data_IF_384867085967
#
_entry.id   IF_384867085967
#
_cell.length_a   1.000
_cell.length_b   1.000
_cell.length_c   1.000
_cell.angle_alpha   90.00
_cell.angle_beta   90.00
_cell.angle_gamma   90.00
#
_symmetry.space_group_name_H-M   'P 1'
#
loop_
_entity.id
_entity.type
_entity.pdbx_description
1 polymer ?
#
# COMPACT_ATOMS: atom_id res chain seq x y z
N UNK A 1 13.40 -13.41 19.98
CA UNK A 1 13.72 -12.70 18.48
C UNK A 1 12.58 -13.43 17.38
N UNK A 2 11.92 -12.08 17.00
CA UNK A 2 10.88 -12.54 16.25
C UNK A 2 10.88 -13.20 14.68
N UNK A 3 10.54 -13.88 14.40
CA UNK A 3 10.99 -14.82 13.66
C UNK A 3 10.60 -14.82 12.07
N UNK A 4 11.16 -14.59 10.32
CA UNK A 4 11.01 -13.67 8.98
C UNK A 4 9.81 -13.78 9.32
N UNK A 5 8.64 -15.21 9.05
CA UNK A 5 7.19 -15.21 9.05
C UNK A 5 6.24 -14.37 10.01
N UNK A 6 6.83 -13.76 10.86
CA UNK A 6 5.93 -13.12 11.94
C UNK A 6 6.74 -11.27 11.45
N UNK A 7 7.62 -11.04 10.64
CA UNK A 7 8.41 -9.92 10.62
C UNK A 7 7.18 -9.33 9.51
N UNK A 8 7.28 -10.27 8.39
CA UNK A 8 6.54 -10.88 7.50
C UNK A 8 5.26 -10.01 7.43
N UNK A 9 4.70 -10.76 8.19
CA UNK A 9 3.02 -11.00 8.60
C UNK A 9 2.97 -9.56 9.26
N UNK A 10 3.24 -9.01 10.26
CA UNK A 10 3.32 -7.96 10.61
C UNK A 10 3.24 -6.70 9.56
N UNK A 11 4.47 -6.93 8.65
CA UNK A 11 4.94 -5.87 7.56
C UNK A 11 3.29 -5.61 6.98
N UNK A 12 2.99 -6.78 6.18
CA UNK A 12 1.73 -7.00 5.50
C UNK A 12 0.35 -7.08 5.90
N UNK A 13 0.37 -6.88 7.20
CA UNK A 13 -0.89 -6.70 7.73
C UNK A 13 -1.29 -5.52 8.57
N UNK A 14 -0.36 -5.72 9.88
CA UNK A 14 -0.57 -4.04 10.50
C UNK A 14 -0.09 -2.83 9.89
N UNK A 15 1.42 -2.71 9.21
CA UNK A 15 2.10 -1.93 8.50
C UNK A 15 1.39 -1.47 7.26
N UNK A 16 0.97 -2.56 6.74
CA UNK A 16 -0.30 -2.21 5.08
C UNK A 16 -1.91 -1.20 5.51
N UNK A 17 -2.17 -2.21 6.58
CA UNK A 17 -3.50 -1.69 6.91
C UNK A 17 -3.23 -0.35 7.04
N UNK A 18 -2.51 -0.17 8.24
CA UNK A 18 -2.50 1.18 8.53
C UNK A 18 -2.21 2.23 7.47
N UNK A 19 -1.44 1.93 7.00
CA UNK A 19 -0.66 2.66 5.96
C UNK A 19 -1.85 3.11 4.67
N UNK A 20 -2.32 1.77 4.33
CA UNK A 20 -4.16 2.06 3.07
C UNK A 20 -4.87 3.33 4.43
N UNK A 21 -5.57 3.13 5.28
CA UNK A 21 -5.92 3.97 6.09
C UNK A 21 -5.67 5.02 5.79
N UNK A 22 -4.30 4.89 6.09
CA UNK A 22 -4.31 6.42 5.67
C UNK A 22 -3.82 7.30 4.59
N UNK A 23 -4.01 6.60 3.53
CA UNK A 23 -3.75 6.68 2.19
C UNK A 23 -5.13 7.13 1.24
N UNK A 24 -6.30 6.64 1.77
CA UNK A 24 -7.77 6.31 1.16
C UNK A 24 -8.22 7.59 2.30
N UNK A 25 -7.98 8.03 3.26
CA UNK A 25 -8.30 8.91 4.63
C UNK A 25 -8.24 10.37 3.77
N UNK A 26 -6.34 10.51 3.46
CA UNK A 26 -5.93 11.72 3.24
C UNK A 26 -6.75 11.72 1.69
N UNK A 27 -7.00 11.12 1.00
CA UNK A 27 -7.49 11.42 -0.31
C UNK A 27 -9.31 11.52 -0.27
N UNK A 28 -9.89 11.32 0.69
CA UNK A 28 -11.25 11.98 1.32
C UNK A 28 -11.51 12.73 2.12
N UNK A 29 -10.24 13.36 2.52
CA UNK A 29 -9.79 14.42 3.09
C UNK A 29 -10.13 14.37 5.33
N UNK A 30 -10.54 13.22 5.40
CA UNK A 30 -10.29 12.48 6.75
C UNK A 30 -9.19 12.56 7.48
N UNK A 31 -8.46 13.29 8.31
CA UNK A 31 -7.27 13.48 9.09
C UNK A 31 -7.29 12.43 10.00
N UNK A 32 -8.25 11.65 11.16
CA UNK A 32 -7.95 11.04 12.24
C UNK A 32 -8.06 9.20 11.32
N UNK A 33 -7.04 8.52 11.59
CA UNK A 33 -7.25 7.24 11.23
C UNK A 33 -8.78 6.30 11.82
N UNK A 34 -9.10 6.81 12.95
CA UNK A 34 -10.13 6.20 14.18
C UNK A 34 -11.47 6.79 13.19
N UNK A 35 -11.56 7.86 12.04
CA UNK A 35 -12.40 8.22 11.53
C UNK A 35 -12.86 7.79 10.02
N UNK A 36 -11.68 7.29 9.75
CA UNK A 36 -11.42 7.00 8.23
C UNK A 36 -12.18 6.01 8.09
N UNK A 37 -12.58 4.75 9.01
CA UNK A 37 -13.02 3.12 8.64
C UNK A 37 -14.13 3.52 8.99
N UNK A 38 -14.98 4.76 9.15
CA UNK A 38 -16.09 5.13 9.66
C UNK A 38 -16.94 5.00 8.11
N UNK A 39 -16.49 4.90 7.44
CA UNK A 39 -16.78 5.06 5.87
C UNK A 39 -16.62 3.65 5.14
N UNK A 40 -18.04 2.99 4.78
CA UNK A 40 -18.03 1.94 4.09
C UNK A 40 -17.34 1.36 3.01
N UNK A 41 -17.15 1.98 2.24
CA UNK A 41 -16.36 2.33 1.01
C UNK A 41 -14.83 2.15 1.01
N UNK A 42 -14.08 3.33 1.81
CA UNK A 42 -12.68 3.34 2.50
C UNK A 42 -12.86 1.70 3.13
N UNK A 43 -13.97 1.27 4.20
CA UNK A 43 -13.57 -0.13 4.80
C UNK A 43 -13.62 -1.28 3.71
N UNK A 44 -13.83 -1.37 2.67
CA UNK A 44 -14.28 -2.30 1.70
C UNK A 44 -12.83 -2.29 0.86
N UNK A 45 -12.04 -1.06 0.73
CA UNK A 45 -11.05 -0.98 -0.05
C UNK A 45 -9.80 -1.39 0.97
N UNK A 46 -9.63 -1.09 2.14
CA UNK A 46 -8.65 -1.22 3.54
C UNK A 46 -8.72 -3.13 3.72
N UNK A 47 -10.20 -3.87 3.45
CA UNK A 47 -10.35 -5.10 3.53
C UNK A 47 -9.54 -5.77 2.12
N UNK A 48 -9.88 -5.08 1.30
CA UNK A 48 -9.89 -5.88 -0.17
C UNK A 48 -8.37 -5.85 -0.14
N UNK A 49 -7.14 -4.79 -0.05
CA UNK A 49 -5.88 -5.26 -0.10
C UNK A 49 -5.51 -5.71 1.12
N UNK A 50 -5.82 -6.06 2.10
CA UNK A 50 -5.83 -6.95 3.86
C UNK A 50 -6.29 -8.78 3.06
N UNK A 51 -7.08 -8.89 2.07
CA UNK A 51 -7.19 -9.89 1.70
C UNK A 51 -6.64 -10.34 0.95
N UNK A 52 -5.94 -9.81 0.11
CA UNK A 52 -4.85 -10.12 -1.12
C UNK A 52 -3.34 -10.43 0.21
N UNK A 53 -2.98 -9.30 0.88
CA UNK A 53 -1.93 -9.98 1.33
C UNK A 53 -1.88 -10.88 2.56
N UNK A 54 -3.25 -11.31 2.91
CA UNK A 54 -3.61 -12.66 3.60
C UNK A 54 -3.41 -13.91 2.65
N UNK A 55 -3.85 -13.67 1.33
CA UNK A 55 -3.25 -15.36 0.97
C UNK A 55 -2.58 -15.04 0.44
N UNK A 56 -1.45 -14.42 0.24
CA UNK A 56 0.22 -14.74 0.65
C UNK A 56 1.02 -14.98 1.60
N UNK A 57 0.25 -14.23 3.01
CA UNK A 57 0.73 -14.78 4.51
C UNK A 57 0.38 -16.32 4.26
N UNK A 58 -0.49 -16.74 4.29
CA UNK A 58 -1.52 -17.87 4.16
C UNK A 58 -0.40 -19.10 3.86
N UNK A 59 -0.76 -18.55 2.30
CA UNK A 59 0.16 -19.95 0.91
C UNK A 59 2.07 -19.90 1.47
N UNK A 60 2.48 -18.21 2.07
CA UNK A 60 3.83 -18.64 2.66
C UNK A 60 4.50 -19.29 3.33
N UNK A 61 3.92 -19.00 4.27
CA UNK A 61 4.08 -19.29 6.06
C UNK A 61 3.00 -20.39 5.99
N UNK A 62 2.33 -20.95 5.82
CA UNK A 62 1.27 -21.95 6.08
C UNK A 62 0.49 -21.66 7.24
N UNK A 63 -0.20 -20.11 7.67
CA UNK A 63 -0.85 -19.71 8.95
C UNK A 63 -2.52 -20.34 8.31
N UNK A 64 -3.18 -20.76 9.01
CA UNK A 64 -4.47 -21.20 9.37
C UNK A 64 -5.17 -19.87 8.61
N UNK A 65 -5.98 -19.88 7.70
CA UNK A 65 -6.76 -19.01 6.94
C UNK A 65 -7.49 -18.21 8.03
N UNK A 66 -8.38 -18.78 8.79
CA UNK A 66 -9.20 -18.24 10.19
C UNK A 66 -8.47 -17.50 11.32
N UNK A 67 -7.24 -18.06 11.54
CA UNK A 67 -6.14 -17.33 12.07
C UNK A 67 -5.73 -16.10 11.86
N UNK A 68 -5.39 -16.50 10.39
CA UNK A 68 -5.01 -14.82 9.78
C UNK A 68 -5.87 -13.79 9.64
N UNK A 69 -7.31 -14.26 9.29
CA UNK A 69 -8.34 -13.41 9.32
C UNK A 69 -8.86 -12.86 10.32
N UNK A 70 -8.68 -13.53 11.86
CA UNK A 70 -8.93 -13.39 13.32
C UNK A 70 -7.69 -12.14 13.25
N UNK A 71 -6.77 -12.06 12.72
CA UNK A 71 -5.53 -11.07 13.23
C UNK A 71 -6.47 -9.92 12.65
N UNK A 72 -6.45 -9.96 11.19
CA UNK A 72 -6.88 -8.66 10.37
C UNK A 72 -8.02 -8.22 11.10
N UNK A 73 -8.98 -8.71 11.67
CA UNK A 73 -10.39 -7.85 12.12
C UNK A 73 -9.47 -7.35 13.90
N UNK A 74 -8.89 -7.83 14.47
CA UNK A 74 -8.10 -7.59 15.40
C UNK A 74 -7.25 -6.31 15.15
N UNK A 75 -6.61 -6.16 13.78
CA UNK A 75 -6.06 -4.79 14.01
C UNK A 75 -6.61 -3.76 13.01
N UNK A 76 -8.12 -4.09 12.27
CA UNK A 76 -8.84 -3.42 12.04
C UNK A 76 -9.41 -3.04 13.62
N UNK A 77 -9.69 -3.44 14.52
CA UNK A 77 -11.00 -2.96 15.53
C UNK A 77 -9.74 -2.37 16.01
N UNK A 78 -8.39 -2.39 15.72
CA UNK A 78 -7.18 -1.18 16.75
C UNK A 78 -7.48 0.53 16.32
N UNK A 79 -7.23 0.32 14.84
CA UNK A 79 -7.60 1.68 14.03
C UNK A 79 -8.32 2.74 14.38
N UNK A 80 -9.42 1.36 14.48
CA UNK A 80 -10.48 1.82 15.13
C UNK A 80 -10.47 3.20 16.66
N UNK A 81 -9.67 2.60 17.22
CA UNK A 81 -9.74 3.16 18.41
C UNK A 81 -9.85 4.65 18.64
N UNK A 82 -10.94 5.35 18.84
CA UNK A 82 -10.53 7.51 18.84
C UNK A 82 -9.27 7.79 19.89
N UNK A 83 -8.79 7.11 20.82
CA UNK A 83 -8.03 7.38 21.93
C UNK A 83 -6.34 7.37 21.49
N UNK A 84 -6.33 6.40 20.27
CA UNK A 84 -5.17 6.67 19.51
C UNK A 84 -4.67 8.06 18.25
N UNK A 85 -3.98 9.11 18.66
CA UNK A 85 -3.67 9.93 18.12
C UNK A 85 -2.97 9.76 16.64
N UNK A 86 -3.23 8.98 16.23
CA UNK A 86 -3.01 8.73 14.48
C UNK A 86 -3.66 9.58 13.61
N UNK A 87 -2.70 10.01 13.17
CA UNK A 87 -3.38 11.62 11.82
C UNK A 87 -3.03 10.49 10.55
N UNK A 88 -3.52 10.69 9.69
CA UNK A 88 -3.29 9.69 7.72
C UNK A 88 -1.78 10.87 7.42
N UNK A 89 -1.65 12.05 7.77
CA UNK A 89 -0.54 12.77 7.35
C UNK A 89 0.64 11.84 7.94
N UNK A 90 1.02 11.66 9.22
CA UNK A 90 1.66 11.17 10.06
C UNK A 90 1.77 9.93 9.41
N UNK A 91 0.62 9.21 9.48
CA UNK A 91 1.14 7.96 8.80
C UNK A 91 1.84 7.60 7.62
N UNK A 92 0.94 8.53 6.61
CA UNK A 92 1.17 8.59 5.23
C UNK A 92 2.21 8.43 4.86
N UNK A 93 3.35 9.21 6.02
CA UNK A 93 4.71 10.03 5.18
C UNK A 93 5.74 8.70 4.86
N UNK A 94 7.09 8.88 4.40
CA UNK A 94 7.52 8.22 3.70
C UNK A 94 6.98 7.76 2.54
N UNK A 95 6.59 7.76 1.39
CA UNK A 95 5.44 7.21 0.17
C UNK A 95 6.84 6.23 -0.28
N UNK A 96 7.63 6.99 -0.81
CA UNK A 96 8.83 6.35 -1.54
C UNK A 96 9.00 4.73 -1.44
N UNK A 97 9.25 5.11 -0.20
CA UNK A 97 10.06 3.50 0.93
C UNK A 97 9.02 2.95 0.42
N UNK A 98 7.66 3.14 0.93
CA UNK A 98 6.38 2.01 1.31
C UNK A 98 5.91 1.57 -0.23
N UNK A 99 6.35 1.83 -1.38
CA UNK A 99 6.30 1.67 -2.91
C UNK A 99 7.95 1.22 -3.09
N UNK A 100 8.44 1.14 -2.20
CA UNK A 100 10.33 -0.04 -2.75
C UNK A 100 9.68 -1.18 -2.95
N UNK A 101 10.35 -2.05 -3.67
CA UNK A 101 10.24 -3.19 -4.17
C UNK A 101 10.32 -4.56 -3.41
N UNK A 102 10.58 -4.44 -1.94
CA UNK A 102 10.82 -5.28 -0.74
C UNK A 102 9.46 -4.76 0.52
N UNK A 103 9.00 -3.66 0.30
CA UNK A 103 7.65 -2.79 1.56
C UNK A 103 6.77 -3.20 1.12
N UNK A 104 5.57 -2.90 1.39
CA UNK A 104 4.55 -3.37 2.40
C UNK A 104 3.44 -3.32 1.37
N UNK A 105 3.55 -2.70 -0.01
CA UNK A 105 2.95 -2.67 -1.02
C UNK A 105 3.49 -3.28 -2.03
N UNK A 106 4.54 -3.08 -2.69
CA UNK A 106 5.14 -3.60 -4.13
C UNK A 106 5.82 -5.43 -3.84
N UNK A 107 6.31 -5.27 -2.12
CA UNK A 107 7.13 -6.66 -2.09
C UNK A 107 5.80 -7.66 -2.28
N UNK A 108 4.31 -7.47 -1.59
CA UNK A 108 3.30 -8.32 -1.89
C UNK A 108 2.58 -8.68 -2.91
N UNK A 109 2.48 -7.66 -3.93
CA UNK A 109 1.90 -7.56 -5.31
C UNK A 109 3.16 -8.53 -6.06
N UNK A 110 4.49 -8.00 -5.87
CA UNK A 110 4.89 -8.71 -6.64
C UNK A 110 5.33 -10.06 -6.89
N UNK A 111 4.58 -10.64 -5.22
CA UNK A 111 4.90 -12.40 -5.16
C UNK A 111 3.56 -12.51 -5.77
N UNK A 112 2.40 -12.85 -5.44
CA UNK A 112 1.30 -12.35 -5.56
C UNK A 112 0.89 -12.68 -7.21
N UNK A 113 1.66 -11.77 -8.04
CA UNK A 113 1.72 -11.35 -9.42
C UNK A 113 2.54 -13.09 -9.81
N UNK A 114 3.66 -13.60 -9.26
CA UNK A 114 4.50 -14.11 -9.54
C UNK A 114 3.92 -15.96 -9.79
N UNK A 115 2.86 -15.61 -8.15
CA UNK A 115 1.99 -16.73 -7.80
C UNK A 115 0.86 -16.84 -8.77
N UNK A 116 0.21 -16.15 -10.08
CA UNK A 116 -0.68 -15.87 -10.72
C UNK A 116 -2.13 -15.51 -10.13
N UNK A 117 -1.46 -14.53 -8.55
CA UNK A 117 -2.72 -14.56 -7.88
C UNK A 117 -3.15 -12.13 -8.16
N UNK A 118 -4.38 -12.66 -7.90
CA UNK A 118 -5.02 -10.86 -8.02
C UNK A 118 -3.65 -10.38 -7.33
N UNK A 119 -4.16 -8.52 -7.54
CA UNK A 119 -3.34 -7.56 -7.22
C UNK A 119 -3.64 -6.33 -7.51
N UNK A 120 -5.11 -6.68 -7.43
CA UNK A 120 -5.99 -5.65 -8.15
C UNK A 120 -6.04 -4.15 -6.56
N UNK A 121 -6.39 -4.73 -5.59
CA UNK A 121 -6.26 -3.79 -4.85
C UNK A 121 -5.02 -3.20 -3.77
N UNK A 122 -3.79 -3.67 -3.99
CA UNK A 122 -2.25 -3.35 -3.91
C UNK A 122 -2.27 -2.05 -4.80
N UNK A 123 -2.54 -2.63 -6.45
CA UNK A 123 -2.27 -1.94 -7.67
C UNK A 123 -3.54 -0.38 -7.15
N UNK A 124 -4.68 -0.46 -6.80
CA UNK A 124 -5.09 0.56 -6.37
C UNK A 124 -4.94 1.73 -4.87
N UNK A 125 -4.34 0.93 -4.00
CA UNK A 125 -4.01 1.70 -2.84
C UNK A 125 -2.28 2.04 -3.57
N UNK A 126 -1.74 1.51 -4.45
CA UNK A 126 -0.41 2.90 -4.81
C UNK A 126 -1.55 3.89 -6.17
N UNK A 127 -1.96 3.91 -6.72
CA UNK A 127 -2.63 4.88 -7.25
C UNK A 127 -3.15 5.99 -6.23
N UNK A 128 -3.91 5.68 -5.18
CA UNK A 128 -3.84 6.52 -4.14
C UNK A 128 -3.10 6.87 -3.69
N UNK A 129 -2.02 6.11 -2.99
CA UNK A 129 -1.01 6.57 -2.26
C UNK A 129 0.30 8.21 -3.53
N UNK A 130 -0.14 7.75 -4.89
CA UNK A 130 1.22 8.47 -5.62
C UNK A 130 0.54 10.17 -5.44
N UNK A 131 -1.35 10.15 -5.35
CA UNK A 131 -1.21 11.22 -5.00
C UNK A 131 -1.17 11.69 -3.37
N UNK A 132 -0.22 11.18 -2.29
CA UNK A 132 -0.23 11.60 -1.20
C UNK A 132 0.69 12.88 -1.66
N UNK A 133 0.68 14.00 -0.86
CA UNK A 133 1.31 15.46 -0.53
C UNK A 133 1.07 15.92 1.09
N UNK A 134 2.14 15.55 1.16
CA UNK A 134 2.83 16.30 2.87
C UNK A 134 3.83 17.51 2.41
N UNK A 135 3.53 18.83 3.04
CA UNK A 135 4.84 19.19 2.76
C UNK A 135 6.08 19.40 3.57
N UNK A 136 5.73 19.18 5.05
CA UNK A 136 6.52 18.38 5.87
C UNK A 136 7.19 17.00 5.74
N UNK A 137 7.12 16.41 4.44
CA UNK A 137 7.15 15.13 4.35
C UNK A 137 8.75 15.18 2.92
N UNK A 138 9.53 15.19 3.60
CA UNK A 138 10.78 15.06 2.26
C UNK A 138 10.58 14.10 1.12
N UNK A 139 9.95 12.95 1.21
CA UNK A 139 9.93 11.50 0.14
C UNK A 139 8.53 12.04 -0.76
N UNK A 140 7.50 12.64 0.48
CA UNK A 140 6.33 12.87 -0.56
C UNK A 140 6.42 14.42 -1.63
N UNK A 141 7.45 15.44 -0.96
CA UNK A 141 7.85 16.25 -1.86
C UNK A 141 8.68 15.37 -2.91
N UNK A 142 9.96 14.54 -2.80
CA UNK A 142 9.97 13.83 -4.15
C UNK A 142 9.29 13.07 -4.86
N UNK A 143 8.27 12.47 -4.44
CA UNK A 143 7.44 11.87 -5.21
C UNK A 143 6.68 12.62 -6.22
N UNK A 144 5.97 13.87 -5.20
CA UNK A 144 5.62 14.92 -6.18
C UNK A 144 6.52 15.69 -7.31
N UNK A 145 7.54 15.71 -7.31
CA UNK A 145 8.83 16.35 -7.86
C UNK A 145 8.71 15.02 -9.21
N UNK A 146 9.23 14.17 -8.90
CA UNK A 146 9.12 13.01 -10.09
C UNK A 146 7.69 12.31 -10.60
N UNK A 147 6.45 12.57 -10.18
CA UNK A 147 5.60 12.76 -11.30
C UNK A 147 4.95 13.92 -11.80
N UNK A 148 5.74 15.26 -11.35
CA UNK A 148 5.91 16.39 -12.34
C UNK A 148 6.45 15.98 -13.18
N UNK A 149 8.11 15.72 -13.18
CA UNK A 149 8.53 15.06 -14.47
C UNK A 149 7.95 14.22 -15.34
N UNK A 150 7.14 13.10 -14.94
CA UNK A 150 6.52 12.55 -15.96
C UNK A 150 4.89 13.51 -16.29
N UNK A 151 4.59 14.06 -16.16
CA UNK A 151 3.52 15.14 -16.38
C UNK A 151 3.92 15.86 -17.84
N UNK A 152 5.06 16.12 -17.27
CA UNK A 152 6.13 17.20 -18.75
C UNK A 152 7.06 16.55 -19.73
N UNK A 153 6.53 15.36 -19.82
CA UNK A 153 7.06 14.37 -20.20
C UNK A 153 8.60 13.72 -20.52
N UNK A 154 9.25 13.94 -19.77
CA UNK A 154 10.47 13.59 -19.00
C UNK A 154 11.08 12.46 -18.92
N UNK A 155 10.14 11.71 -18.38
CA UNK A 155 10.23 10.31 -18.24
C UNK A 155 8.92 9.38 -19.05
N UNK A 156 8.77 8.50 -18.72
CA UNK A 156 7.60 7.84 -19.35
C UNK A 156 6.88 6.47 -17.93
N UNK A 157 5.94 6.31 -18.22
CA UNK A 157 5.24 5.70 -17.50
C UNK A 157 5.89 4.73 -16.65
N UNK A 158 6.20 3.67 -17.76
CA UNK A 158 7.42 2.95 -17.68
C UNK A 158 8.38 2.70 -17.02
N UNK A 159 9.35 3.60 -17.45
CA UNK A 159 10.70 4.07 -16.53
C UNK A 159 10.59 4.55 -15.35
N UNK A 160 9.38 5.16 -14.54
CA UNK A 160 8.94 5.63 -13.39
C UNK A 160 8.74 4.65 -12.30
N UNK A 161 7.62 3.83 -13.28
CA UNK A 161 7.57 2.26 -12.19
C UNK A 161 8.55 1.38 -12.14
N UNK A 162 9.81 1.23 -12.97
CA UNK A 162 10.47 0.36 -12.69
C UNK A 162 11.82 1.47 -11.54
N UNK A 163 12.09 2.74 -11.76
CA UNK A 163 12.84 3.70 -10.86
C UNK A 163 12.24 3.50 -9.47
N UNK A 164 10.77 3.60 -9.07
CA UNK A 164 10.17 3.96 -8.02
C UNK A 164 9.60 2.58 -7.24
N UNK A 165 9.70 1.25 -8.14
CA UNK A 165 9.20 0.15 -7.42
C UNK A 165 9.81 -0.89 -7.96
N UNK A 166 11.23 -1.16 -8.54
CA UNK A 166 12.37 -2.17 -8.72
C UNK A 166 11.36 -3.34 -9.71
N UNK A 167 10.55 -2.93 -10.16
CA UNK A 167 10.07 -3.70 -11.10
C UNK A 167 10.47 -3.77 -12.72
N UNK A 168 10.52 -5.15 -13.16
CA UNK A 168 11.38 -4.76 -14.87
C UNK A 168 10.37 -5.11 -15.63
N UNK A 169 10.58 -4.95 -16.80
CA UNK A 169 9.46 -4.74 -18.05
C UNK A 169 9.04 -7.12 -17.59
N UNK A 170 9.97 -7.79 -17.99
CA UNK A 170 9.49 -8.95 -17.74
C UNK A 170 8.70 -9.25 -16.40
N UNK A 171 8.69 -8.81 -15.27
CA UNK A 171 8.13 -9.40 -14.23
C UNK A 171 6.50 -8.99 -14.66
N UNK A 172 5.25 -10.18 -13.76
CA UNK A 172 4.12 -10.31 -13.97
C UNK A 172 3.20 -8.39 -13.62
N UNK A 173 3.83 -8.07 -12.28
CA UNK A 173 3.35 -6.71 -11.84
C UNK A 173 3.74 -5.81 -12.86
N UNK A 174 4.38 -5.62 -13.73
CA UNK A 174 4.57 -4.70 -14.42
C UNK A 174 3.91 -3.75 -15.32
N UNK A 175 3.28 -4.64 -15.86
CA UNK A 175 2.33 -4.05 -17.04
C UNK A 175 0.88 -3.59 -16.20
N UNK A 176 0.79 -4.11 -14.60
CA UNK A 176 -0.23 -3.21 -14.02
C UNK A 176 0.36 -2.07 -13.38
N UNK A 177 1.27 -2.06 -12.99
CA UNK A 177 2.21 -0.90 -12.49
C UNK A 177 2.15 0.42 -13.44
N UNK A 178 2.90 0.11 -14.74
CA UNK A 178 2.49 0.77 -15.81
C UNK A 178 1.20 1.80 -16.17
N UNK A 179 0.03 0.54 -16.20
CA UNK A 179 -1.24 1.57 -16.22
C UNK A 179 -1.88 2.39 -15.23
N UNK A 180 -0.95 2.07 -13.61
CA UNK A 180 -0.91 3.03 -13.09
C UNK A 180 0.15 4.50 -12.79
N UNK A 181 1.04 4.10 -13.54
CA UNK A 181 1.97 5.36 -13.72
C UNK A 181 1.23 6.41 -14.95
N UNK A 182 0.48 5.41 -15.89
CA UNK A 182 -0.08 6.25 -17.22
C UNK A 182 -1.43 6.80 -16.99
N UNK A 183 -1.91 6.78 -15.82
CA UNK A 183 -3.28 7.68 -15.52
C UNK A 183 -2.57 8.83 -15.00
N UNK A 184 -1.00 9.07 -14.87
CA UNK A 184 -0.87 10.22 -13.98
C UNK A 184 0.03 11.48 -15.24
N UNK A 185 0.42 10.54 -16.00
CA UNK A 185 1.05 11.15 -17.52
C UNK A 185 0.20 12.24 -18.18
#
# INVERSE_FOLDING_TARGET
>A
MTSPPYITRKLFTVNTGHAITAYFGRAAGISKISEVLESDDIRAKVEATLAETKDLIVRKFGFEPEVQQAYIEKIISRFENPHLPDTVERVGRGPLRKISRHERFIGPAAELAEMGRPTDALLATVEVLLAFDVAEDEESQQLQAKLASLKAGETTPAALATELNGIESGHPLFGGLEKVFAKLA
#
